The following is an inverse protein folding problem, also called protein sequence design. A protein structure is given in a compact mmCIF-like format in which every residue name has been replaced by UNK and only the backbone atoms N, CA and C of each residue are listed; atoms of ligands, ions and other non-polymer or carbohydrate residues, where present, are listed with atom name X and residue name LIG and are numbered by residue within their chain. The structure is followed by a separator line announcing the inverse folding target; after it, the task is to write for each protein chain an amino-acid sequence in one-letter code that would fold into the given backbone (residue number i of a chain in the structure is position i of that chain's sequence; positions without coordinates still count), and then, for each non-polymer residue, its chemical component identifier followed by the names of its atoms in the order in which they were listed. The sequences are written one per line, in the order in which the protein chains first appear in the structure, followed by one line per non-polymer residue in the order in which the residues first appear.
data_IF_006823917099
#
_entry.id   IF_006823917099
#
_cell.length_a   1.000
_cell.length_b   1.000
_cell.length_c   1.000
_cell.angle_alpha   90.00
_cell.angle_beta   90.00
_cell.angle_gamma   90.00
#
_symmetry.space_group_name_H-M   'P 1'
#
loop_
_entity.id
_entity.type
_entity.pdbx_description
1 polymer ?
#
# COMPACT_ATOMS: atom_id res chain seq x y z
N UNK A 1 10.79 -22.46 -21.24
CA UNK A 1 9.96 -21.76 -21.84
C UNK A 1 9.49 -20.57 -20.90
N UNK A 2 9.95 -19.79 -20.97
CA UNK A 2 9.33 -18.44 -20.18
C UNK A 2 7.49 -18.78 -20.07
N UNK A 3 7.03 -18.73 -18.53
CA UNK A 3 5.82 -18.78 -18.48
C UNK A 3 4.82 -17.16 -18.58
N UNK A 4 3.64 -17.20 -19.53
CA UNK A 4 2.76 -15.86 -19.74
C UNK A 4 2.18 -15.83 -18.87
N UNK A 5 1.99 -14.53 -17.58
CA UNK A 5 0.83 -14.38 -16.72
C UNK A 5 0.84 -13.02 -17.81
N UNK A 6 -0.67 -12.13 -17.22
CA UNK A 6 -0.87 -11.08 -17.46
C UNK A 6 -1.68 -10.29 -16.25
N UNK A 7 -1.28 -8.86 -15.71
CA UNK A 7 -1.78 -8.24 -15.16
C UNK A 7 -2.97 -7.42 -15.99
N UNK A 8 -3.80 -7.66 -15.18
CA UNK A 8 -5.13 -6.87 -15.69
C UNK A 8 -5.69 -6.29 -15.11
N UNK A 9 -5.99 -4.89 -15.15
CA UNK A 9 -5.83 -3.41 -14.42
C UNK A 9 -7.72 -2.54 -14.94
N UNK A 10 -7.81 -2.01 -14.38
CA UNK A 10 -9.14 -0.89 -14.45
C UNK A 10 -8.96 0.36 -15.10
N UNK A 11 -9.36 1.64 -14.64
CA UNK A 11 -8.86 2.69 -14.75
C UNK A 11 -7.50 3.25 -14.05
N UNK A 12 -6.55 4.09 -14.43
CA UNK A 12 -5.77 4.51 -14.05
C UNK A 12 -6.45 5.13 -12.99
N UNK A 13 -5.08 5.33 -11.78
CA UNK A 13 -5.43 6.55 -10.71
C UNK A 13 -3.96 7.40 -11.10
N UNK A 14 -4.44 8.75 -10.67
CA UNK A 14 -3.65 10.54 -11.10
C UNK A 14 -3.18 10.86 -9.80
N UNK A 15 -2.01 11.40 -9.36
CA UNK A 15 -0.93 11.52 -11.05
C UNK A 15 -0.03 10.51 -10.67
N UNK A 16 -0.41 9.39 -9.57
CA UNK A 16 0.78 8.06 -10.13
C UNK A 16 -0.92 6.94 -9.47
N UNK A 17 -0.44 5.69 -10.24
CA UNK A 17 -0.87 4.85 -10.24
C UNK A 17 -0.24 3.66 -9.52
N UNK A 18 -0.36 3.78 -8.44
CA UNK A 18 0.55 2.24 -7.25
C UNK A 18 0.15 0.95 -7.78
N UNK A 19 -1.28 0.93 -8.20
CA UNK A 19 -1.47 -0.76 -8.70
C UNK A 19 -0.70 -0.97 -9.80
N UNK A 20 -0.39 -0.01 -10.77
CA UNK A 20 0.64 -0.18 -11.78
C UNK A 20 1.66 -0.24 -12.12
N UNK A 21 2.28 0.57 -10.73
CA UNK A 21 3.86 0.10 -10.01
C UNK A 21 3.86 -0.99 -9.38
N UNK A 22 2.75 -1.29 -8.44
CA UNK A 22 2.93 -2.70 -8.01
C UNK A 22 3.07 -3.73 -9.24
N UNK A 23 2.10 -4.00 -10.36
CA UNK A 23 2.52 -4.71 -11.58
C UNK A 23 3.76 -4.92 -11.79
N UNK A 24 4.49 -3.39 -12.16
CA UNK A 24 5.89 -3.42 -13.02
C UNK A 24 7.00 -3.84 -12.01
N UNK A 25 6.99 -3.64 -10.65
CA UNK A 25 7.97 -4.30 -10.06
C UNK A 25 7.60 -5.95 -9.81
N UNK A 26 6.42 -5.87 -9.40
CA UNK A 26 6.08 -7.52 -9.62
C UNK A 26 6.51 -8.48 -11.09
N UNK A 27 6.05 -7.70 -11.72
CA UNK A 27 7.11 -8.01 -13.08
C UNK A 27 8.22 -8.48 -13.12
N UNK A 28 9.14 -7.23 -12.82
CA UNK A 28 10.54 -7.33 -12.35
C UNK A 28 10.90 -8.49 -11.99
N UNK A 29 10.49 -8.96 -10.96
CA UNK A 29 10.77 -9.59 -9.95
C UNK A 29 10.07 -11.45 -10.06
N UNK A 30 9.33 -11.31 -10.99
CA UNK A 30 8.88 -12.75 -11.37
C UNK A 30 9.65 -13.17 -12.57
N UNK A 31 10.35 -11.98 -13.31
CA UNK A 31 11.27 -12.21 -14.45
C UNK A 31 12.75 -13.43 -14.21
N UNK A 32 13.02 -12.95 -12.55
CA UNK A 32 14.07 -13.50 -12.31
C UNK A 32 13.44 -15.24 -11.95
N UNK A 33 12.36 -15.48 -12.06
CA UNK A 33 11.88 -16.79 -11.86
C UNK A 33 11.04 -17.72 -13.70
N UNK A 34 11.64 -16.89 -14.71
CA UNK A 34 11.25 -17.15 -15.84
C UNK A 34 9.45 -17.02 -16.04
N UNK A 35 8.87 -16.25 -15.72
CA UNK A 35 7.50 -15.80 -16.09
C UNK A 35 7.44 -14.42 -16.33
N UNK A 36 7.15 -14.09 -17.47
CA UNK A 36 6.88 -12.57 -17.95
C UNK A 36 5.70 -11.84 -17.51
N UNK A 37 5.65 -11.17 -16.89
CA UNK A 37 3.98 -10.81 -16.49
C UNK A 37 3.78 -9.25 -17.90
N UNK A 38 3.20 -9.41 -18.19
CA UNK A 38 2.59 -8.44 -19.44
C UNK A 38 1.25 -7.20 -18.81
N UNK A 39 1.23 -6.38 -18.47
CA UNK A 39 0.47 -5.31 -17.95
C UNK A 39 -0.93 -4.75 -19.12
N UNK A 40 -1.45 -5.11 -19.04
CA UNK A 40 -2.82 -4.44 -19.43
C UNK A 40 -4.10 -3.85 -19.32
N UNK A 41 -4.56 -3.19 -19.74
CA UNK A 41 -5.87 -2.38 -19.19
C UNK A 41 -7.49 -2.16 -19.73
N UNK A 42 -7.96 -1.98 -18.98
CA UNK A 42 -9.47 -2.18 -19.22
C UNK A 42 -9.74 -0.79 -19.34
N UNK A 43 -10.17 0.22 -20.61
CA UNK A 43 -10.39 1.52 -20.45
C UNK A 43 -11.58 2.25 -20.65
N UNK A 44 -12.49 1.97 -19.65
CA UNK A 44 -13.67 2.11 -19.55
C UNK A 44 -14.43 3.09 -19.44
N UNK A 45 -13.37 3.91 -18.78
CA UNK A 45 -13.68 5.68 -18.51
C UNK A 45 -13.53 6.07 -19.83
N UNK A 46 -12.33 5.65 -20.48
CA UNK A 46 -12.17 6.80 -22.04
C UNK A 46 -13.05 6.23 -22.72
N UNK A 47 -13.29 4.82 -22.77
CA UNK A 47 -14.31 4.54 -24.35
C UNK A 47 -16.15 4.19 -23.79
N UNK A 48 -15.63 4.27 -22.65
CA UNK A 48 -17.08 3.44 -22.10
C UNK A 48 -17.41 2.11 -21.99
N UNK A 49 -18.32 1.34 -21.06
CA UNK A 49 -18.23 -0.13 -20.89
C UNK A 49 -18.15 -0.84 -21.98
N UNK A 50 -19.45 -0.64 -22.92
CA UNK A 50 -19.49 -1.35 -24.02
C UNK A 50 -18.21 -1.49 -25.07
N UNK A 51 -17.53 -0.85 -25.41
CA UNK A 51 -16.72 -0.47 -26.22
C UNK A 51 -15.48 -1.07 -25.29
N UNK A 52 -15.22 -1.03 -23.92
CA UNK A 52 -14.14 -1.91 -23.46
C UNK A 52 -14.54 -3.33 -23.19
N UNK A 53 -16.05 -3.64 -23.29
CA UNK A 53 -16.04 -5.22 -23.36
C UNK A 53 -15.90 -5.82 -24.40
N UNK A 54 -16.25 -4.99 -25.34
CA UNK A 54 -15.87 -5.41 -26.95
C UNK A 54 -14.09 -5.65 -27.11
N UNK A 55 -13.17 -4.25 -26.45
CA UNK A 55 -11.84 -4.85 -26.72
C UNK A 55 -11.62 -5.71 -26.21
N UNK A 56 -11.87 -5.82 -24.83
CA UNK A 56 -12.13 -7.14 -23.87
C UNK A 56 -11.51 -8.36 -24.56
N UNK A 57 -13.41 -8.30 -24.95
CA UNK A 57 -13.61 -9.67 -25.43
C UNK A 57 -12.07 -10.36 -27.07
N UNK A 58 -11.65 -9.64 -27.64
CA UNK A 58 -11.33 -9.53 -28.91
C UNK A 58 -9.65 -9.75 -28.35
N UNK A 59 -9.12 -9.43 -26.68
CA UNK A 59 -7.65 -9.63 -26.40
C UNK A 59 -8.11 -10.74 -25.89
N UNK A 60 -9.22 -11.31 -25.31
CA UNK A 60 -9.18 -12.64 -24.23
C UNK A 60 -9.38 -13.84 -25.09
N UNK A 61 -9.55 -13.41 -26.50
CA UNK A 61 -9.67 -14.56 -27.44
C UNK A 61 -8.21 -15.13 -27.49
N UNK A 62 -6.97 -14.78 -27.33
CA UNK A 62 -5.50 -14.66 -27.43
C UNK A 62 -5.51 -15.06 -25.76
N UNK A 63 -5.91 -15.21 -24.75
CA UNK A 63 -5.76 -15.81 -23.00
C UNK A 63 -5.55 -16.70 -23.01
N UNK A 64 -6.13 -18.18 -23.96
CA UNK A 64 -6.78 -19.35 -23.47
C UNK A 64 -5.79 -19.67 -22.45
N UNK A 65 -5.95 -20.83 -21.30
CA UNK A 65 -5.15 -21.39 -20.47
C UNK A 65 -3.74 -20.39 -20.16
N UNK A 66 -3.49 -18.75 -20.40
CA UNK A 66 -3.10 -17.88 -19.67
C UNK A 66 -3.68 -17.57 -18.35
N UNK A 67 -2.78 -17.55 -17.27
CA UNK A 67 -2.56 -16.70 -16.14
C UNK A 67 -3.15 -15.29 -16.20
N UNK A 68 -4.79 -14.68 -16.10
CA UNK A 68 -5.12 -13.14 -16.11
C UNK A 68 -5.26 -12.69 -14.58
N UNK A 69 -4.35 -11.92 -13.99
CA UNK A 69 -4.36 -11.56 -12.54
C UNK A 69 -5.05 -10.78 -12.59
N UNK A 70 -6.24 -10.59 -12.18
CA UNK A 70 -6.84 -8.90 -12.40
C UNK A 70 -6.88 -8.13 -10.88
N UNK A 71 -6.54 -7.14 -11.35
CA UNK A 71 -5.92 -5.83 -10.46
C UNK A 71 -7.53 -5.96 -9.15
N UNK A 72 -7.79 -5.92 -8.46
CA UNK A 72 -8.95 -5.42 -7.49
C UNK A 72 -8.94 -4.18 -7.08
N UNK A 73 -9.15 -2.98 -7.03
CA UNK A 73 -9.53 -2.08 -6.10
C UNK A 73 -11.18 -1.13 -7.02
N UNK A 74 -12.05 -0.97 -5.63
CA UNK A 74 -13.34 -0.71 -5.87
C UNK A 74 -13.16 0.42 -7.14
N UNK A 75 -12.63 1.71 -7.12
CA UNK A 75 -12.44 2.81 -7.93
C UNK A 75 -12.06 2.32 -9.29
N UNK A 76 -11.32 1.08 -9.61
CA UNK A 76 -10.28 0.66 -10.43
C UNK A 76 -11.34 0.44 -11.52
N UNK A 77 -12.84 0.14 -10.71
CA UNK A 77 -14.00 -0.68 -11.60
C UNK A 77 -15.26 0.26 -11.31
N UNK A 78 -14.94 1.29 -10.95
CA UNK A 78 -16.59 2.20 -10.88
C UNK A 78 -15.97 3.66 -9.87
N UNK A 79 -15.91 4.45 -10.93
CA UNK A 79 -15.89 5.79 -10.26
C UNK A 79 -16.94 6.09 -9.26
N UNK A 80 -17.55 5.50 -9.03
CA UNK A 80 -18.68 6.00 -7.58
C UNK A 80 -18.09 4.73 -6.45
N UNK A 81 -17.64 3.52 -6.91
CA UNK A 81 -17.49 2.27 -5.71
C UNK A 81 -18.21 1.58 -5.72
N UNK A 82 -19.36 1.43 -7.12
CA UNK A 82 -20.26 0.19 -7.38
C UNK A 82 -19.57 -0.58 -8.34
N UNK A 83 -18.29 -1.80 -7.95
CA UNK A 83 -17.84 -2.34 -8.68
C UNK A 83 -18.78 -3.32 -9.73
N UNK A 84 -19.96 -3.84 -9.57
CA UNK A 84 -20.46 -4.70 -10.68
C UNK A 84 -20.09 -5.05 -11.80
N UNK A 85 -19.98 -4.30 -12.62
CA UNK A 85 -18.93 -4.42 -13.83
C UNK A 85 -17.93 -5.50 -13.71
N UNK A 86 -17.57 -5.23 -12.76
CA UNK A 86 -15.93 -6.02 -12.74
C UNK A 86 -16.37 -7.37 -13.14
N UNK A 87 -17.61 -7.99 -12.96
CA UNK A 87 -17.83 -9.16 -12.39
C UNK A 87 -18.32 -9.92 -14.27
N UNK A 88 -18.35 -8.31 -15.15
CA UNK A 88 -18.70 -8.77 -16.21
C UNK A 88 -17.21 -9.75 -16.53
N UNK A 89 -16.31 -8.10 -16.43
CA UNK A 89 -14.92 -8.94 -17.07
C UNK A 89 -14.07 -9.99 -16.61
N UNK A 90 -14.70 -10.67 -15.77
CA UNK A 90 -14.00 -11.97 -15.13
C UNK A 90 -15.09 -13.19 -16.39
N UNK A 91 -16.47 -12.71 -16.37
CA UNK A 91 -17.25 -13.92 -17.10
C UNK A 91 -16.19 -13.80 -18.54
N UNK A 92 -16.00 -12.53 -19.44
CA UNK A 92 -15.45 -12.52 -20.58
C UNK A 92 -14.28 -13.02 -20.51
N UNK A 93 -13.40 -13.18 -19.60
CA UNK A 93 -11.99 -13.70 -18.92
C UNK A 93 -12.17 -15.29 -19.08
N UNK A 94 -13.17 -15.64 -17.97
CA UNK A 94 -13.80 -17.61 -17.90
C UNK A 94 -14.07 -17.70 -19.59
N UNK A 95 -15.36 -16.97 -20.18
CA UNK A 95 -15.23 -17.75 -21.34
C UNK A 95 -14.58 -17.68 -22.27
N UNK A 96 -13.59 -17.18 -22.53
CA UNK A 96 -12.38 -17.18 -23.69
C UNK A 96 -11.10 -18.32 -23.23
N UNK A 97 -11.49 -19.21 -22.10
CA UNK A 97 -10.95 -20.13 -21.24
C UNK A 97 -9.67 -19.63 -20.34
N UNK A 98 -9.59 -18.54 -19.98
CA UNK A 98 -8.54 -17.85 -18.95
C UNK A 98 -8.12 -18.45 -17.86
N UNK A 99 -6.93 -18.85 -17.29
CA UNK A 99 -7.03 -19.02 -16.04
C UNK A 99 -7.32 -17.73 -15.08
N UNK A 100 -8.03 -17.48 -14.70
CA UNK A 100 -8.40 -16.22 -13.61
C UNK A 100 -8.39 -15.78 -12.24
N UNK A 101 -7.20 -15.54 -12.01
CA UNK A 101 -6.42 -14.96 -10.77
C UNK A 101 -7.36 -13.41 -10.21
N UNK A 102 -7.39 -13.74 -9.21
CA UNK A 102 -7.39 -11.93 -8.35
C UNK A 102 -7.05 -11.68 -7.44
N UNK A 103 -5.96 -10.16 -7.56
CA UNK A 103 -5.23 -9.35 -6.36
C UNK A 103 -6.00 -8.68 -5.95
N UNK A 104 -6.55 -8.52 -4.60
CA UNK A 104 -7.39 -7.72 -3.89
C UNK A 104 -6.62 -6.43 -3.10
N UNK A 105 -6.48 -5.99 -3.28
CA UNK A 105 -5.94 -4.35 -3.29
C UNK A 105 -6.70 -3.78 -1.78
N UNK A 106 -7.39 -3.69 -2.50
CA UNK A 106 -9.17 -3.15 -1.39
C UNK A 106 -9.80 -4.44 -1.27
N UNK A 107 -8.93 -4.85 0.31
CA UNK A 107 -9.64 -5.94 0.75
C UNK A 107 -10.69 -5.86 1.08
N UNK A 108 -10.87 -4.83 1.85
CA UNK A 108 -12.36 -4.51 2.81
C UNK A 108 -12.83 -3.50 1.77
N UNK A 109 -14.03 -3.65 2.70
CA UNK A 109 -15.30 -2.41 1.93
C UNK A 109 -15.00 -1.17 2.12
N UNK A 110 -15.71 -0.42 1.16
CA UNK A 110 -15.84 1.30 1.87
C UNK A 110 -15.86 1.36 3.40
N UNK A 111 -15.42 1.86 4.20
CA UNK A 111 -16.39 2.63 5.49
C UNK A 111 -16.66 4.05 5.21
N UNK A 112 -18.23 4.35 5.00
CA UNK A 112 -18.41 5.89 5.35
C UNK A 112 -20.05 5.43 6.12
N UNK A 113 -20.17 6.95 6.75
CA UNK A 113 -21.45 7.76 7.73
C UNK A 113 -22.75 7.74 7.02
N UNK A 114 -22.92 7.71 6.07
CA UNK A 114 -23.90 7.87 4.86
C UNK A 114 -24.34 6.85 4.32
N UNK A 115 -26.28 6.83 4.07
CA UNK A 115 -26.61 5.60 3.86
C UNK A 115 -26.53 4.91 2.67
N UNK A 116 -25.89 5.95 1.52
CA UNK A 116 -25.16 5.64 0.34
C UNK A 116 -23.69 4.60 0.61
N UNK A 117 -23.18 4.69 1.25
CA UNK A 117 -22.03 3.87 2.00
C UNK A 117 -22.26 2.49 2.49
N UNK A 118 -23.48 2.25 2.92
CA UNK A 118 -23.67 1.13 3.79
C UNK A 118 -24.50 0.36 1.67
N UNK A 119 -25.06 1.15 1.31
CA UNK A 119 -24.90 0.35 -0.36
C UNK A 119 -24.04 0.13 -0.55
N UNK A 120 -23.11 1.05 -0.67
CA UNK A 120 -22.06 0.36 -1.72
C UNK A 120 -21.05 -0.34 -0.39
N UNK A 121 -21.12 -0.23 0.87
CA UNK A 121 -20.34 -1.71 1.55
C UNK A 121 -21.07 -3.05 0.92
N UNK A 122 -22.35 -3.38 0.65
CA UNK A 122 -22.95 -4.43 0.60
C UNK A 122 -22.77 -4.57 -0.79
N UNK A 123 -22.66 -4.03 -1.72
CA UNK A 123 -22.61 -4.31 -3.31
C UNK A 123 -21.01 -4.54 -3.63
N UNK A 124 -19.98 -3.94 -2.83
CA UNK A 124 -18.48 -4.09 -2.80
C UNK A 124 -18.64 -5.21 -2.49
N UNK A 125 -19.28 -6.00 -1.24
CA UNK A 125 -19.26 -7.88 -0.53
C UNK A 125 -19.57 -8.34 -1.67
N UNK A 126 -20.97 -7.67 -1.64
CA UNK A 126 -21.46 -8.86 -2.80
C UNK A 126 -20.57 -9.52 -4.14
N UNK A 127 -19.66 -8.61 -4.75
CA UNK A 127 -19.09 -8.31 -5.49
C UNK A 127 -18.09 -9.10 -5.68
N UNK A 128 -16.88 -8.50 -4.48
CA UNK A 128 -15.85 -9.56 -4.15
C UNK A 128 -16.33 -10.64 -3.72
N UNK A 129 -17.43 -11.48 -2.82
CA UNK A 129 -17.81 -12.22 -3.14
C UNK A 129 -18.26 -13.37 -4.25
N UNK A 130 -18.88 -12.77 -4.97
CA UNK A 130 -19.19 -13.10 -6.70
C UNK A 130 -17.87 -13.73 -7.47
N UNK A 131 -16.64 -12.20 -7.30
CA UNK A 131 -15.43 -12.58 -7.57
C UNK A 131 -14.84 -13.79 -7.52
N UNK A 132 -14.48 -14.00 -6.31
CA UNK A 132 -14.00 -15.10 -5.52
C UNK A 132 -14.54 -16.62 -6.29
N UNK A 133 -15.96 -16.63 -6.24
CA UNK A 133 -16.42 -17.54 -7.00
C UNK A 133 -15.66 -18.11 -8.35
N UNK A 134 -15.93 -16.63 -9.25
CA UNK A 134 -15.65 -16.77 -10.61
C UNK A 134 -13.80 -16.99 -10.63
N UNK A 135 -13.07 -16.74 -9.73
CA UNK A 135 -12.13 -16.73 -10.14
C UNK A 135 -11.38 -18.35 -9.86
N UNK A 136 -9.92 -18.39 -10.24
CA UNK A 136 -9.32 -19.97 -10.26
C UNK A 136 -8.00 -20.26 -8.67
N UNK A 137 -7.96 -18.59 -8.22
CA UNK A 137 -6.57 -18.01 -7.35
C UNK A 137 -7.62 -16.24 -6.79
N UNK A 138 -7.21 -16.53 -5.74
CA UNK A 138 -7.34 -15.06 -5.18
C UNK A 138 -6.24 -14.51 -4.36
N UNK A 139 -5.61 -13.62 -4.52
CA UNK A 139 -4.44 -13.16 -3.41
C UNK A 139 -5.43 -12.30 -2.71
N UNK A 140 -4.98 -12.17 -1.43
CA UNK A 140 -5.56 -10.65 -0.74
C UNK A 140 -3.86 -10.53 -0.33
N UNK A 141 -4.17 -9.05 -0.23
CA UNK A 141 -3.09 -8.45 0.50
C UNK A 141 -2.88 -8.45 1.85
N UNK A 142 -3.87 -8.50 2.75
CA UNK A 142 -3.63 -8.89 4.09
C UNK A 142 -4.24 -10.20 4.51
N UNK A 143 -3.80 -10.39 5.73
CA UNK A 143 -3.90 -12.02 6.31
C UNK A 143 -5.27 -12.40 6.14
N UNK A 144 -5.69 -13.73 5.73
CA UNK A 144 -6.97 -14.52 5.77
C UNK A 144 -8.06 -14.01 6.35
N UNK A 145 -7.50 -14.56 7.83
CA UNK A 145 -8.17 -14.34 9.04
C UNK A 145 -8.52 -13.12 9.38
N UNK A 146 -7.99 -11.94 8.89
CA UNK A 146 -8.23 -10.14 9.07
C UNK A 146 -9.38 -10.02 7.51
N UNK A 147 -9.88 -10.75 6.95
CA UNK A 147 -10.89 -10.52 6.07
C UNK A 147 -12.07 -11.08 6.54
N UNK A 148 -13.32 -9.66 6.28
CA UNK A 148 -13.99 -9.64 7.89
C UNK A 148 -15.21 -10.48 6.71
N UNK A 149 -15.49 -10.44 5.06
CA UNK A 149 -16.14 -11.19 4.25
C UNK A 149 -15.75 -12.41 3.66
N UNK A 150 -14.65 -12.86 4.08
CA UNK A 150 -14.29 -13.98 3.39
C UNK A 150 -14.63 -15.46 4.05
N UNK A 151 -14.95 -16.51 3.59
CA UNK A 151 -15.65 -17.77 4.08
C UNK A 151 -14.19 -18.12 4.54
N UNK A 152 -14.64 -19.15 6.09
CA UNK A 152 -13.87 -19.44 6.96
C UNK A 152 -12.66 -20.77 5.72
N UNK A 153 -12.94 -21.19 4.41
CA UNK A 153 -12.33 -22.33 4.23
C UNK A 153 -12.18 -21.67 2.73
N UNK A 154 -11.63 -21.39 1.88
CA UNK A 154 -11.25 -20.97 0.44
C UNK A 154 -10.03 -21.55 0.23
N UNK A 155 -9.67 -22.98 -0.84
CA UNK A 155 -8.37 -23.48 -1.00
C UNK A 155 -7.70 -22.74 -2.08
N UNK A 156 -8.84 -21.77 -2.76
CA UNK A 156 -7.85 -21.42 -3.41
C UNK A 156 -7.44 -19.77 -3.27
N UNK A 157 -7.80 -19.25 -1.74
CA UNK A 157 -7.29 -17.90 -1.27
C UNK A 157 -5.89 -18.01 -0.66
N UNK A 158 -5.00 -17.38 -1.22
CA UNK A 158 -3.69 -17.20 -0.67
C UNK A 158 -3.42 -15.55 0.20
N UNK A 159 -2.49 -15.76 1.09
CA UNK A 159 -2.36 -14.41 1.44
C UNK A 159 -0.75 -13.45 0.91
N UNK A 160 -0.66 -12.78 0.28
CA UNK A 160 0.57 -12.66 0.01
C UNK A 160 0.88 -10.91 -0.12
N UNK A 161 1.29 -10.37 0.77
CA UNK A 161 1.67 -8.78 0.89
C UNK A 161 1.98 -7.80 0.03
N UNK A 162 1.88 -6.74 -0.01
CA UNK A 162 2.21 -5.93 -0.98
C UNK A 162 3.71 -5.59 -0.99
N UNK A 163 4.65 -5.25 -1.56
CA UNK A 163 6.16 -4.76 -1.44
C UNK A 163 5.97 -3.14 -1.69
N UNK A 164 6.83 -2.21 -1.42
CA UNK A 164 7.46 -1.36 -1.53
C UNK A 164 7.68 -0.71 -3.01
N UNK A 165 6.19 -0.14 -3.74
CA UNK A 165 7.11 0.33 -4.89
C UNK A 165 7.98 1.73 -5.14
N UNK A 166 9.22 1.41 -4.47
CA UNK A 166 10.32 1.97 -4.89
C UNK A 166 11.36 1.51 -5.09
N UNK A 167 11.93 1.71 -5.62
CA UNK A 167 13.64 1.29 -5.97
C UNK A 167 14.76 0.82 -4.83
N UNK A 168 14.44 -0.25 -4.12
CA UNK A 168 14.90 -0.29 -2.33
C UNK A 168 16.79 -0.65 -2.88
N UNK A 169 17.75 -0.35 -2.69
CA UNK A 169 18.75 -0.65 -2.79
C UNK A 169 19.28 -2.09 -2.19
N UNK A 170 19.63 -2.99 -2.71
CA UNK A 170 20.27 -4.53 -2.77
C UNK A 170 21.16 -4.40 -1.12
N UNK A 171 22.03 -3.45 -1.59
CA UNK A 171 22.84 -3.12 -0.60
C UNK A 171 22.62 -2.43 0.99
N UNK A 172 22.45 -2.45 1.89
CA UNK A 172 22.66 -1.46 3.03
C UNK A 172 22.94 -0.60 3.37
N UNK A 173 23.90 0.12 2.10
CA UNK A 173 25.25 0.87 2.07
C UNK A 173 24.33 2.38 1.78
N UNK A 174 23.45 2.45 2.14
CA UNK A 174 23.14 4.58 2.54
C UNK A 174 23.44 4.63 3.85
N UNK A 175 24.68 5.10 3.27
CA UNK A 175 25.28 6.38 4.19
C UNK A 175 24.38 6.85 5.07
N UNK A 176 23.92 6.84 6.69
CA UNK A 176 23.31 7.56 7.00
C UNK A 176 23.73 9.08 7.08
N UNK A 177 23.58 10.07 6.77
CA UNK A 177 23.79 11.13 6.80
C UNK A 177 23.43 11.43 8.06
N UNK A 178 24.76 12.01 8.96
CA UNK A 178 24.30 12.29 10.38
C UNK A 178 23.92 13.92 10.66
N UNK A 179 22.65 13.72 10.84
CA UNK A 179 22.18 14.87 11.37
C UNK A 179 22.24 15.65 12.44
N UNK A 180 22.43 17.42 12.58
CA UNK A 180 22.63 17.41 13.93
C UNK A 180 20.89 17.52 14.86
N UNK A 181 20.21 17.11 14.25
CA UNK A 181 18.80 16.97 14.93
C UNK A 181 18.69 15.78 14.46
N UNK A 182 17.30 15.11 15.38
CA UNK A 182 16.36 13.70 14.66
C UNK A 182 15.39 14.44 14.03
N UNK A 183 15.00 13.40 12.87
CA UNK A 183 14.39 13.71 11.77
C UNK A 183 13.26 12.40 11.99
N UNK A 184 11.65 13.24 11.87
CA UNK A 184 10.58 12.39 11.62
C UNK A 184 10.12 13.00 10.24
N UNK A 185 9.99 11.59 9.19
CA UNK A 185 9.56 11.69 8.26
C UNK A 185 7.80 11.25 8.03
N UNK A 186 7.29 11.88 7.56
CA UNK A 186 5.75 11.67 7.14
C UNK A 186 5.89 11.46 5.30
N UNK A 187 5.27 10.56 5.05
CA UNK A 187 5.14 9.96 3.65
C UNK A 187 3.79 9.98 3.25
N UNK A 188 3.27 10.88 2.23
CA UNK A 188 2.15 11.07 2.14
C UNK A 188 0.80 11.65 3.39
N UNK A 189 0.31 12.26 2.72
CA UNK A 189 -1.06 12.64 3.23
C UNK A 189 -2.32 12.55 2.77
N UNK A 190 -3.25 12.30 3.39
CA UNK A 190 -4.85 12.29 2.41
C UNK A 190 -5.21 13.35 1.99
N UNK A 191 -6.14 13.32 1.35
CA UNK A 191 -6.65 14.67 0.43
C UNK A 191 -8.05 14.93 1.33
N UNK A 192 -8.39 16.25 1.70
CA UNK A 192 -9.40 16.91 1.89
C UNK A 192 -9.62 16.30 3.65
N UNK A 193 -10.27 16.25 4.44
CA UNK A 193 -11.13 16.12 5.38
C UNK A 193 -9.77 15.53 6.49
N UNK A 194 -9.99 14.60 5.99
CA UNK A 194 -8.69 13.15 6.07
C UNK A 194 -7.93 14.22 6.53
N UNK A 195 -6.86 14.65 5.55
CA UNK A 195 -5.39 15.24 5.78
C UNK A 195 -5.70 16.26 6.67
N UNK A 196 -6.58 16.77 7.01
CA UNK A 196 -6.59 17.80 7.55
C UNK A 196 -6.44 17.54 9.30
N UNK A 197 -7.53 16.31 9.55
CA UNK A 197 -6.81 15.93 10.78
C UNK A 197 -5.75 14.75 10.56
N UNK A 198 -5.31 13.99 9.84
CA UNK A 198 -3.71 13.52 9.90
C UNK A 198 -2.62 14.94 9.96
N UNK A 199 -3.08 16.08 9.48
CA UNK A 199 -2.20 17.24 9.85
C UNK A 199 -2.07 17.77 11.13
N UNK A 200 -3.46 17.67 11.91
CA UNK A 200 -3.36 17.76 13.31
C UNK A 200 -2.54 16.84 14.23
N UNK A 201 -2.65 15.80 13.91
CA UNK A 201 -2.22 14.78 14.68
C UNK A 201 -0.98 14.98 14.27
N UNK A 202 -0.56 15.11 13.59
CA UNK A 202 1.54 15.50 13.09
C UNK A 202 1.67 16.50 14.56
N UNK A 203 0.95 17.57 13.70
CA UNK A 203 1.42 18.74 14.19
C UNK A 203 1.35 18.48 16.44
N UNK A 204 0.55 18.39 16.73
CA UNK A 204 0.59 17.49 18.16
C UNK A 204 1.47 16.69 18.34
N UNK A 205 1.71 15.90 17.72
CA UNK A 205 2.70 14.90 18.27
C UNK A 205 4.51 15.36 17.67
N UNK A 206 4.34 16.22 16.81
CA UNK A 206 5.91 16.95 16.72
C UNK A 206 6.28 18.00 17.85
N UNK A 207 4.35 18.75 18.31
CA UNK A 207 5.04 20.13 19.63
C UNK A 207 5.32 18.95 21.11
N UNK A 208 4.51 17.52 21.43
CA UNK A 208 4.87 17.13 22.25
C UNK A 208 6.31 16.95 22.33
N UNK A 209 7.28 16.23 21.06
CA UNK A 209 8.02 15.62 20.94
C UNK A 209 9.29 17.10 21.60
N UNK A 210 9.05 18.11 20.83
CA UNK A 210 9.78 18.97 20.68
C UNK A 210 9.69 19.54 22.43
N UNK A 211 9.42 19.74 23.28
CA UNK A 211 8.83 20.49 24.17
C UNK A 211 9.78 19.03 25.46
N UNK A 212 10.31 17.82 24.84
CA UNK A 212 10.81 16.91 25.49
C UNK A 212 12.52 17.14 25.41
N UNK A 213 12.43 16.92 23.78
CA UNK A 213 13.86 16.54 23.20
C UNK A 213 14.36 17.63 22.83
N UNK A 214 13.51 18.91 22.69
CA UNK A 214 14.31 19.93 22.13
C UNK A 214 14.19 20.25 20.36
N UNK A 215 14.94 20.68 19.75
CA UNK A 215 15.13 20.53 18.07
C UNK A 215 14.77 19.64 17.26
N UNK A 216 14.07 19.73 16.64
CA UNK A 216 13.33 18.33 15.65
C UNK A 216 13.66 19.05 14.53
N UNK A 217 13.94 17.86 13.36
CA UNK A 217 13.59 18.13 11.74
C UNK A 217 12.28 17.39 11.47
N UNK A 218 10.87 17.63 10.77
CA UNK A 218 9.62 17.73 10.01
C UNK A 218 10.29 17.14 8.58
N UNK A 219 10.10 16.02 8.15
CA UNK A 219 10.03 16.06 6.68
C UNK A 219 9.02 15.48 6.11
N UNK A 220 7.92 16.36 5.13
CA UNK A 220 6.74 15.69 4.32
C UNK A 220 6.74 15.60 3.35
N UNK A 221 6.69 14.74 2.38
CA UNK A 221 7.13 14.42 0.88
C UNK A 221 5.66 14.01 0.48
N UNK A 222 5.58 13.71 -0.89
CA UNK A 222 4.72 13.09 -1.70
C UNK A 222 3.39 13.44 -1.69
N UNK A 223 2.20 12.43 -2.04
CA UNK A 223 0.70 12.95 -2.57
C UNK A 223 0.21 14.03 -1.01
N UNK A 224 -0.34 15.31 -1.61
CA UNK A 224 -0.80 16.53 -0.83
C UNK A 224 -0.34 17.08 0.16
N UNK A 225 1.14 16.20 0.52
CA UNK A 225 1.76 17.19 1.80
C UNK A 225 2.27 18.53 1.39
N UNK A 226 2.06 19.12 -0.48
CA UNK A 226 2.39 20.29 -1.02
C UNK A 226 0.57 21.44 -0.12
N UNK A 227 -0.34 20.34 -0.06
CA UNK A 227 -1.41 21.09 0.42
C UNK A 227 -1.13 21.50 1.71
N UNK A 228 -0.59 20.68 2.37
CA UNK A 228 -0.59 21.17 4.41
C UNK A 228 0.03 21.96 4.74
N UNK A 229 1.00 22.66 3.52
CA UNK A 229 2.80 23.41 3.88
C UNK A 229 2.00 24.19 4.79
N UNK A 230 1.19 25.57 4.51
CA UNK A 230 0.91 26.37 5.24
C UNK A 230 0.15 25.97 7.00
N UNK A 231 -0.84 25.15 6.67
CA UNK A 231 -1.32 24.38 7.92
C UNK A 231 0.22 24.23 8.90
N UNK A 232 1.24 23.02 8.43
CA UNK A 232 2.08 22.80 9.10
C UNK A 232 3.41 24.16 9.18
N UNK A 233 3.55 24.97 8.45
CA UNK A 233 3.59 26.17 8.73
C UNK A 233 3.75 26.82 10.21
N UNK A 234 2.12 27.55 9.65
CA UNK A 234 1.83 27.55 11.25
C UNK A 234 1.86 27.32 11.78
N UNK A 235 1.28 25.40 12.01
CA UNK A 235 1.61 25.26 13.59
C UNK A 235 2.58 24.69 14.29
N UNK A 236 4.15 24.81 13.69
CA UNK A 236 4.70 24.91 14.05
C UNK A 236 5.67 26.31 14.27
N UNK A 237 5.42 27.41 14.10
CA UNK A 237 5.61 29.07 14.09
C UNK A 237 6.29 29.49 15.13
N UNK A 238 6.11 28.91 16.16
CA UNK A 238 6.89 29.14 17.53
C UNK A 238 7.96 28.30 18.26
N UNK A 239 7.97 26.76 17.51
CA UNK A 239 8.72 25.60 17.71
C UNK A 239 9.86 25.70 16.96
N UNK A 240 11.24 25.25 18.00
CA UNK A 240 12.31 24.80 17.26
C UNK A 240 12.33 23.98 16.19
N UNK A 241 11.27 23.89 15.35
CA UNK A 241 11.44 22.59 13.92
C UNK A 241 11.94 22.72 13.09
N UNK A 242 12.63 22.80 12.80
CA UNK A 242 13.00 22.39 10.81
C UNK A 242 12.44 21.82 9.87
N UNK A 243 11.02 21.92 9.14
CA UNK A 243 9.88 22.10 8.46
C UNK A 243 10.85 22.09 6.95
N UNK A 244 10.53 20.61 6.11
CA UNK A 244 10.80 20.56 4.59
C UNK A 244 9.59 20.01 4.55
N UNK A 245 8.67 20.55 3.20
CA UNK A 245 7.80 19.90 2.79
C UNK A 245 7.71 19.94 1.07
N UNK A 246 7.81 18.71 0.66
CA UNK A 246 7.60 18.62 -0.99
C UNK A 246 6.71 17.88 -1.12
N UNK A 247 6.21 18.11 -2.68
CA UNK A 247 4.94 17.81 -3.72
C UNK A 247 5.02 15.93 -3.36
N UNK A 248 4.98 15.59 -4.70
CA UNK A 248 5.14 14.28 -4.74
C UNK A 248 6.18 14.45 -6.31
N UNK A 249 7.37 13.33 -5.89
CA UNK A 249 8.57 13.50 -6.25
C UNK A 249 9.49 11.77 -7.03
N UNK A 250 9.74 11.58 -7.60
CA UNK A 250 10.60 10.40 -8.27
C UNK A 250 10.58 9.31 -7.10
N UNK A 251 10.60 8.10 -7.21
CA UNK A 251 10.56 7.08 -6.47
C UNK A 251 12.49 7.40 -5.56
N UNK A 252 13.14 7.38 -6.46
CA UNK A 252 14.35 7.20 -6.23
C UNK A 252 14.83 8.48 -5.24
N UNK A 253 14.01 9.67 -5.25
CA UNK A 253 14.25 10.90 -4.07
C UNK A 253 13.96 10.43 -2.87
N UNK A 254 12.54 9.99 -3.12
CA UNK A 254 11.76 8.86 -2.52
C UNK A 254 12.71 8.53 -1.16
N UNK A 255 13.20 7.17 -1.30
CA UNK A 255 14.19 6.43 -0.55
C UNK A 255 15.05 7.38 -0.28
N UNK A 256 15.85 8.32 -0.80
CA UNK A 256 16.76 9.27 -0.52
C UNK A 256 16.27 9.94 0.87
N UNK A 257 14.93 10.53 0.39
CA UNK A 257 14.32 11.64 1.84
C UNK A 257 14.18 10.32 2.96
N UNK A 258 13.65 9.48 2.81
CA UNK A 258 13.04 8.09 4.02
C UNK A 258 14.56 7.95 4.91
N UNK A 259 15.86 7.90 3.50
CA UNK A 259 16.91 7.62 4.58
C UNK A 259 17.13 8.30 5.05
N UNK A 260 17.13 9.90 4.96
CA UNK A 260 17.44 10.68 5.96
C UNK A 260 16.55 10.65 7.71
N UNK A 261 15.66 10.21 7.45
CA UNK A 261 14.75 10.05 9.05
C UNK A 261 15.12 9.22 9.42
N UNK A 262 14.92 9.51 10.60
CA UNK A 262 15.05 8.61 11.95
C UNK A 262 13.79 7.72 12.72
N UNK A 263 12.54 7.46 11.52
CA UNK A 263 11.95 7.32 11.94
C UNK A 263 10.27 7.97 10.78
N UNK A 264 9.53 6.76 10.45
CA UNK A 264 8.57 7.13 9.55
C UNK A 264 7.27 7.48 10.62
N UNK A 265 6.34 8.67 10.70
CA UNK A 265 5.42 8.79 11.19
C UNK A 265 4.00 8.37 10.09
N UNK A 266 2.95 7.57 10.33
CA UNK A 266 2.46 6.31 9.28
C UNK A 266 1.28 7.22 10.20
N UNK A 267 0.24 8.20 9.64
CA UNK A 267 -1.06 8.31 10.03
C UNK A 267 -2.08 8.54 9.13
N UNK A 268 -2.27 8.03 8.29
CA UNK A 268 -3.17 7.83 7.06
C UNK A 268 -3.98 6.12 7.39
N UNK A 269 -4.45 6.72 8.77
CA UNK A 269 -5.48 5.59 9.09
C UNK A 269 -4.64 4.10 9.67
N UNK A 270 -5.12 3.32 10.39
CA UNK A 270 -3.93 2.39 10.27
C UNK A 270 -3.50 1.12 9.31
N UNK A 271 -2.04 0.74 10.05
CA UNK A 271 -1.27 -0.03 9.47
C UNK A 271 -1.99 -1.38 8.87
N UNK A 272 -1.53 -2.03 7.75
CA UNK A 272 -1.64 -3.53 7.30
C UNK A 272 -0.79 -3.85 6.07
N UNK A 273 -0.50 -4.70 5.77
CA UNK A 273 0.45 -5.36 4.70
C UNK A 273 -0.05 -4.75 3.30
N UNK A 274 -0.73 -4.39 3.21
CA UNK A 274 -1.52 -3.47 2.03
C UNK A 274 -1.07 -2.09 1.59
N UNK A 275 -0.40 -1.61 2.84
CA UNK A 275 -0.09 -0.04 2.98
C UNK A 275 1.18 0.01 2.22
N UNK A 276 1.33 0.08 1.04
CA UNK A 276 3.24 0.88 0.57
C UNK A 276 3.49 1.70 1.14
N UNK A 277 3.12 2.51 1.20
CA UNK A 277 3.68 3.62 1.88
C UNK A 277 3.98 3.55 3.15
N UNK A 278 3.66 2.79 4.07
CA UNK A 278 4.08 2.39 5.27
C UNK A 278 4.88 1.21 5.19
N UNK A 279 5.05 0.51 4.29
CA UNK A 279 5.83 -0.88 3.98
C UNK A 279 7.36 0.16 3.23
N UNK A 280 7.20 1.49 2.71
CA UNK A 280 8.11 2.08 2.24
C UNK A 280 9.38 2.48 3.67
N UNK A 281 8.90 2.87 4.76
CA UNK A 281 9.56 3.16 5.92
C UNK A 281 10.84 1.95 6.48
N UNK A 282 9.69 0.64 6.31
CA UNK A 282 10.17 -0.99 6.59
C UNK A 282 11.48 -0.92 5.54
N UNK A 283 11.18 -1.18 4.37
CA UNK A 283 11.34 -1.30 3.84
C UNK A 283 13.34 -0.29 3.27
N UNK A 284 13.21 0.82 3.73
CA UNK A 284 14.13 1.66 3.99
C UNK A 284 14.92 1.18 5.67
N UNK A 285 14.31 0.67 6.57
CA UNK A 285 15.32 0.16 7.58
C UNK A 285 14.66 0.79 8.45
N UNK A 286 13.73 1.82 9.04
CA UNK A 286 12.84 2.40 9.45
C UNK A 286 12.25 2.18 10.86
N UNK A 287 12.20 2.65 11.46
CA UNK A 287 11.22 2.83 12.52
C UNK A 287 9.62 3.32 11.81
N UNK A 288 8.55 2.34 12.22
CA UNK A 288 7.44 2.88 12.07
C UNK A 288 6.51 3.46 13.03
N UNK A 289 5.73 4.29 13.12
CA UNK A 289 4.71 4.55 14.15
C UNK A 289 3.53 5.07 13.16
N UNK A 290 2.91 3.84 13.80
CA UNK A 290 1.41 3.96 13.11
C UNK A 290 0.34 3.38 13.91
N UNK A 291 -1.19 3.75 13.94
CA UNK A 291 -2.00 3.24 14.43
C UNK A 291 -2.20 1.88 14.23
N UNK A 292 -2.77 1.34 14.98
CA UNK A 292 -3.42 -0.31 15.08
C UNK A 292 -4.67 -0.55 14.38
N UNK A 293 -5.42 -1.20 13.81
CA UNK A 293 -6.93 -1.59 13.06
C UNK A 293 -7.17 -2.88 12.90
N UNK A 294 -7.93 -2.79 12.51
CA UNK A 294 -8.58 -4.41 12.48
C UNK A 294 -7.88 -5.56 11.08
N UNK A 295 -6.91 -4.83 10.29
CA UNK A 295 -6.29 -5.30 9.45
C UNK A 295 -4.97 -5.59 9.95
N UNK A 296 -4.06 -4.85 10.97
CA UNK A 296 -3.17 -4.84 11.68
C UNK A 296 -3.01 -6.24 12.00
N UNK A 297 -1.62 -7.07 11.49
CA UNK A 297 -1.35 -8.39 11.78
C UNK A 297 0.13 -8.83 10.75
N UNK A 298 0.54 -10.01 11.64
CA UNK A 298 1.92 -10.49 11.17
C UNK A 298 1.93 -10.39 9.67
N UNK A 299 2.69 -10.18 8.31
CA UNK A 299 4.07 -9.97 9.20
C UNK A 299 4.69 -7.97 9.79
N UNK A 300 3.41 -7.65 9.61
CA UNK A 300 3.92 -5.66 10.16
C UNK A 300 3.68 -5.76 11.83
N UNK A 301 3.24 -6.92 12.53
CA UNK A 301 3.33 -6.82 13.57
C UNK A 301 4.96 -7.21 14.55
N UNK A 302 5.46 -8.00 13.69
CA UNK A 302 6.16 -8.78 13.94
C UNK A 302 8.14 -7.44 13.18
N UNK A 303 7.44 -6.81 12.29
CA UNK A 303 8.27 -5.69 11.84
C UNK A 303 9.06 -4.31 12.77
N UNK A 304 9.77 -3.59 12.45
CA UNK A 304 9.74 -2.07 13.64
C UNK A 304 8.61 -1.39 13.62
N UNK A 305 7.95 -1.75 13.94
CA UNK A 305 6.32 -1.03 14.08
C UNK A 305 6.39 -1.08 15.30
N UNK A 306 5.80 0.14 15.62
CA UNK A 306 5.10 0.92 17.19
C UNK A 306 3.92 1.02 16.96
N UNK A 307 2.58 -0.05 17.07
CA UNK A 307 1.87 0.32 17.51
C UNK A 307 1.09 0.81 18.22
N UNK A 308 0.02 1.84 17.96
CA UNK A 308 -0.81 2.43 18.27
C UNK A 308 -2.72 2.49 17.98
N UNK A 309 -2.65 2.72 20.28
CA UNK A 309 -4.51 2.46 19.30
C UNK A 309 -5.18 3.21 18.66
N UNK A 310 -6.75 3.40 17.56
CA UNK A 310 -6.18 4.19 16.70
C UNK A 310 -7.35 5.56 17.50
N UNK A 311 -6.68 6.74 16.83
CA UNK A 311 -7.16 7.71 17.78
C UNK A 311 -6.40 8.47 19.44
N UNK A 312 -6.16 7.32 19.99
CA UNK A 312 -4.63 7.14 21.04
C UNK A 312 -3.95 8.74 20.65
N UNK A 313 -4.26 9.86 21.04
CA UNK A 313 -3.11 11.52 20.52
C UNK A 313 -2.33 11.20 21.64
N UNK A 314 -2.46 10.43 22.69
CA UNK A 314 -1.15 10.50 23.73
C UNK A 314 -0.40 9.18 23.84
N UNK A 315 -0.97 8.00 23.67
CA UNK A 315 -0.20 6.85 23.53
C UNK A 315 1.20 7.06 22.02
N UNK A 316 0.85 8.13 20.93
CA UNK A 316 1.09 8.50 19.30
C UNK A 316 2.56 9.40 20.24
N UNK A 317 2.12 10.48 20.98
CA UNK A 317 2.76 10.68 21.66
C UNK A 317 4.23 10.53 22.48
N UNK A 318 3.66 10.03 23.00
CA UNK A 318 4.62 8.81 23.98
C UNK A 318 5.68 8.01 23.24
N UNK A 319 4.89 7.26 21.61
CA UNK A 319 5.43 6.66 21.22
C UNK A 319 6.83 7.23 20.49
N UNK A 320 6.46 8.66 20.38
CA UNK A 320 7.60 9.62 19.35
C UNK A 320 8.54 9.57 19.96
N UNK A 321 8.40 10.44 21.31
CA UNK A 321 9.55 10.66 22.19
C UNK A 321 10.21 9.34 22.46
N UNK A 322 9.59 8.66 22.59
CA UNK A 322 10.32 7.05 23.10
C UNK A 322 11.27 6.58 21.83
N UNK A 323 11.06 6.45 20.84
CA UNK A 323 11.67 6.40 19.66
C UNK A 323 12.68 6.73 19.49
N UNK A 324 12.23 8.24 19.80
CA UNK A 324 13.57 9.51 19.19
C UNK A 324 14.61 9.56 20.49
N UNK A 325 13.92 9.51 21.68
CA UNK A 325 15.20 9.53 22.98
C UNK A 325 15.70 8.14 23.06
N UNK A 326 14.87 7.23 22.84
CA UNK A 326 15.63 5.82 23.08
C UNK A 326 16.59 5.32 22.26
N UNK A 327 17.58 5.13 21.67
CA UNK A 327 18.31 4.69 21.21
C UNK A 327 18.69 3.30 20.96
N UNK A 328 18.79 2.59 22.01
CA UNK A 328 18.92 1.50 21.76
C UNK A 328 17.27 0.52 21.42
N UNK A 329 16.24 1.07 21.81
CA UNK A 329 15.05 0.64 21.51
C UNK A 329 15.09 0.93 19.93
N UNK A 330 15.23 2.28 19.55
CA UNK A 330 15.31 2.68 18.06
C UNK A 330 15.94 1.90 16.98
N UNK A 331 17.23 1.40 17.37
CA UNK A 331 18.17 -0.15 16.61
C UNK A 331 17.16 -1.17 16.25
N UNK A 332 16.94 -1.47 17.79
CA UNK A 332 16.14 -2.63 18.23
C UNK A 332 14.73 -2.84 16.65
N UNK A 333 14.49 -1.31 16.68
CA UNK A 333 12.90 -1.43 15.49
C UNK A 333 13.78 -1.83 14.24
N UNK A 334 14.84 -0.84 13.88
CA UNK A 334 15.38 -1.02 12.58
C UNK A 334 16.03 -2.37 12.41
N UNK A 335 16.49 -3.23 13.28
CA UNK A 335 16.68 -4.23 12.77
C UNK A 335 15.54 -5.28 12.37
N UNK A 336 14.47 -4.42 13.52
CA UNK A 336 13.35 -5.53 12.95
C UNK A 336 12.42 -5.64 11.56
N UNK A 337 12.62 -4.18 11.10
CA UNK A 337 12.07 -3.81 9.92
C UNK A 337 12.78 -4.03 8.75
N UNK A 338 14.54 -4.14 9.06
CA UNK A 338 15.11 -4.43 8.39
C UNK A 338 15.18 -6.32 7.93
N UNK A 339 15.16 -7.15 8.68
CA UNK A 339 14.34 -8.12 8.26
C UNK A 339 13.43 -8.47 7.94
N UNK A 340 11.97 -8.09 8.26
CA UNK A 340 10.79 -7.72 8.15
C UNK A 340 10.62 -7.92 7.04
N UNK A 341 11.23 -7.03 5.97
CA UNK A 341 11.27 -6.65 4.96
C UNK A 341 12.07 -7.51 3.89
N UNK A 342 12.83 -7.91 4.21
CA UNK A 342 14.01 -9.03 3.40
C UNK A 342 13.14 -10.41 3.47
N UNK A 343 12.44 -10.73 4.64
CA UNK A 343 11.61 -11.91 4.78
C UNK A 343 10.67 -11.77 4.32
N UNK A 344 9.70 -10.67 3.81
CA UNK A 344 8.47 -10.50 3.67
C UNK A 344 7.89 -9.47 2.58
N UNK A 345 8.34 -8.49 2.71
CA UNK A 345 8.38 -7.56 1.79
C UNK A 345 9.30 -7.40 0.58
N UNK A 346 10.29 -7.88 0.62
CA UNK A 346 10.79 -7.31 -0.66
C UNK A 346 10.78 -8.35 -1.85
N UNK A 347 10.87 -7.73 -2.84
CA UNK A 347 10.18 -8.35 -4.23
C UNK A 347 10.48 -9.60 -4.03
N UNK A 348 12.22 -10.28 -4.02
CA UNK A 348 12.13 -11.58 -4.62
C UNK A 348 11.14 -12.66 -3.65
N UNK A 349 11.37 -12.18 -2.25
CA UNK A 349 9.96 -12.98 -1.39
C UNK A 349 8.94 -12.79 -1.91
N UNK A 350 8.99 -11.80 -2.30
CA UNK A 350 6.90 -11.62 -2.99
C UNK A 350 6.67 -12.58 -3.93
N UNK A 351 8.05 -12.70 -5.13
CA UNK A 351 7.88 -13.41 -6.38
C UNK A 351 8.24 -14.79 -5.53
N UNK A 352 8.56 -15.56 -5.23
CA UNK A 352 8.61 -16.49 -4.54
C UNK A 352 7.30 -17.20 -4.34
N UNK A 353 6.85 -16.50 -3.36
CA UNK A 353 5.33 -16.86 -2.64
C UNK A 353 4.47 -17.13 -3.70
N UNK A 354 4.49 -15.70 -5.34
CA UNK A 354 3.82 -16.06 -6.30
C UNK A 354 3.91 -17.07 -6.99
N UNK A 355 5.24 -17.87 -7.65
CA UNK A 355 5.79 -18.79 -8.40
C UNK A 355 5.46 -19.76 -7.99
N UNK A 356 5.32 -19.87 -6.20
CA UNK A 356 4.77 -21.48 -5.48
C UNK A 356 3.27 -21.50 -6.32
N UNK A 357 2.64 -20.31 -6.40
CA UNK A 357 0.67 -20.34 -6.58
C UNK A 357 0.47 -20.07 -7.88
N UNK A 358 1.20 -19.68 -8.65
CA UNK A 358 0.69 -19.43 -10.07
C UNK A 358 0.60 -20.76 -10.64
N UNK A 359 1.89 -21.91 -10.71
CA UNK A 359 1.70 -23.09 -11.77
C UNK A 359 1.47 -22.91 -13.02
N UNK A 360 2.61 -22.11 -13.15
CA UNK A 360 3.04 -21.47 -14.81
C UNK A 360 4.43 -22.21 -15.18
N UNK A 361 3.89 -23.23 -15.77
CA UNK A 361 4.66 -24.61 -16.67
C UNK A 361 4.60 -24.63 -18.23
#
# INVERSE_FOLDING_TARGET
MSGLAIALLGRRDEPTDAVEEYCRYLGAALHAHDVQLDIRRVPWEIHGWPSAFHALNLQAEHWRNIRVLVQYTALAWSSRGFPQRFLHVLKILKSAGARVGIIYHDVEPYHGSRLVDSLRRFIQIRTMRHALLLSDLAIFTIPLNKVSWLPISVPHAHFIPVGPNLPIPETNSTVREIHECLTVGVFSITGGVAGTHETRIILTAVRHAVERLGKLRLLVFGRHAELREAELRQGIRDLPVELSVEGVIQSDQVVHRLSACDLLLFVRGPISSGRSSALAGIACGLPVIAFEGAETAPPITDAGVVLVPQGDQDALNAALVRVLSDEHYRTDLVARSRAAYQDHFAWPAIAGRFTAILNIR
#
